data_IF_963163252838
#
_entry.id   IF_963163252838
#
_cell.length_a   1.000
_cell.length_b   1.000
_cell.length_c   1.000
_cell.angle_alpha   90.00
_cell.angle_beta   90.00
_cell.angle_gamma   90.00
#
_symmetry.space_group_name_H-M   'P 1'
#
loop_
_entity.id
_entity.type
_entity.pdbx_description
1 polymer ?
#
# COMPACT_ATOMS: atom_id res chain seq x y z
N UNK A 1 -1.07 -22.93 -64.08
CA UNK A 1 0.22 -23.39 -63.89
C UNK A 1 0.34 -23.38 -62.33
N UNK A 2 -0.29 -24.77 -62.02
CA UNK A 2 -0.20 -25.72 -61.00
C UNK A 2 -0.22 -25.26 -59.83
N UNK A 3 -1.16 -25.96 -59.14
CA UNK A 3 -1.41 -26.00 -57.64
C UNK A 3 -0.23 -27.64 -57.22
N UNK A 4 0.36 -26.99 -56.13
CA UNK A 4 0.64 -28.38 -55.60
C UNK A 4 0.35 -28.40 -53.62
N UNK A 5 -0.51 -29.17 -53.51
CA UNK A 5 -0.69 -29.71 -52.41
C UNK A 5 0.02 -30.35 -51.85
N UNK A 6 0.88 -30.13 -50.57
CA UNK A 6 1.46 -31.44 -49.62
C UNK A 6 0.75 -31.33 -48.22
N UNK A 7 0.20 -32.69 -48.72
CA UNK A 7 -0.55 -33.67 -47.35
C UNK A 7 0.80 -34.04 -46.25
N UNK A 8 0.66 -33.74 -45.04
CA UNK A 8 1.73 -34.50 -44.69
C UNK A 8 1.01 -35.48 -43.26
N UNK A 9 1.01 -36.63 -43.47
CA UNK A 9 0.47 -37.81 -42.76
C UNK A 9 0.75 -37.47 -41.04
N UNK A 10 -0.61 -38.21 -40.51
CA UNK A 10 -0.28 -38.10 -39.07
C UNK A 10 0.10 -39.77 -39.09
N UNK A 11 1.27 -39.79 -38.11
CA UNK A 11 1.77 -41.19 -37.17
C UNK A 11 2.63 -41.24 -36.50
N UNK A 12 2.51 -41.22 -35.33
CA UNK A 12 3.13 -42.11 -34.54
C UNK A 12 3.12 -41.30 -32.98
N UNK A 13 1.91 -42.04 -32.65
CA UNK A 13 1.91 -41.94 -31.04
C UNK A 13 3.31 -42.65 -30.05
N UNK A 14 4.18 -42.78 -29.50
CA UNK A 14 5.12 -43.20 -28.86
C UNK A 14 4.88 -42.51 -27.16
N UNK A 15 4.03 -43.63 -26.13
CA UNK A 15 3.97 -43.33 -24.97
C UNK A 15 5.38 -44.28 -24.22
N UNK A 16 5.57 -43.13 -23.65
CA UNK A 16 7.05 -43.47 -22.92
C UNK A 16 7.22 -43.27 -21.39
N UNK A 17 6.85 -44.11 -20.63
CA UNK A 17 6.83 -43.74 -19.06
C UNK A 17 7.96 -42.81 -18.54
N UNK A 18 7.86 -42.33 -17.35
CA UNK A 18 9.41 -41.94 -16.60
C UNK A 18 8.85 -40.83 -15.47
N UNK A 19 7.71 -41.03 -14.48
CA UNK A 19 7.56 -40.12 -13.59
C UNK A 19 8.89 -40.45 -12.42
N UNK A 20 10.22 -39.85 -12.87
CA UNK A 20 11.11 -39.79 -11.76
C UNK A 20 10.59 -38.68 -10.72
N UNK A 21 9.60 -39.00 -9.65
CA UNK A 21 10.34 -38.61 -7.95
C UNK A 21 11.29 -38.62 -7.82
N UNK A 22 12.38 -37.26 -7.91
CA UNK A 22 13.47 -37.58 -6.82
C UNK A 22 14.44 -35.81 -6.57
N UNK A 23 14.10 -35.59 -5.45
CA UNK A 23 15.11 -34.86 -4.85
C UNK A 23 14.08 -33.39 -4.59
N UNK A 24 13.35 -32.74 -3.91
CA UNK A 24 13.82 -31.37 -3.32
C UNK A 24 14.08 -31.37 -2.09
N UNK A 25 14.98 -30.97 -1.43
CA UNK A 25 15.87 -30.51 -0.59
C UNK A 25 14.52 -30.55 0.99
N UNK A 26 14.90 -31.27 1.12
CA UNK A 26 13.96 -30.90 3.09
C UNK A 26 15.01 -30.22 3.70
N UNK A 27 14.66 -29.00 3.61
CA UNK A 27 15.20 -28.03 4.82
C UNK A 27 14.67 -27.93 5.78
N UNK A 28 14.38 -28.88 6.57
CA UNK A 28 13.64 -29.00 8.28
C UNK A 28 14.62 -27.76 8.69
N UNK A 29 13.77 -26.50 9.32
CA UNK A 29 13.86 -25.55 10.31
C UNK A 29 12.19 -25.19 10.37
N UNK A 30 11.26 -26.04 10.68
CA UNK A 30 10.16 -25.73 11.40
C UNK A 30 10.62 -24.91 13.13
N UNK A 31 10.59 -23.75 12.55
CA UNK A 31 10.94 -22.69 14.15
C UNK A 31 9.54 -21.96 14.02
N UNK A 32 8.21 -22.62 13.66
CA UNK A 32 7.15 -21.73 13.85
C UNK A 32 6.89 -21.65 15.43
N UNK A 33 7.38 -20.37 16.05
CA UNK A 33 6.75 -20.19 17.00
C UNK A 33 5.30 -19.34 16.59
N UNK A 34 4.03 -20.47 17.14
CA UNK A 34 3.06 -19.88 17.02
C UNK A 34 2.66 -19.14 17.79
N UNK A 35 2.73 -17.47 17.49
CA UNK A 35 2.39 -16.67 18.23
C UNK A 35 0.65 -16.68 18.29
N UNK A 36 0.44 -17.37 19.58
CA UNK A 36 -1.13 -17.44 20.09
C UNK A 36 -1.14 -16.59 20.35
N UNK A 37 -2.12 -15.28 20.49
CA UNK A 37 -2.84 -13.91 20.87
C UNK A 37 -3.43 -14.67 21.38
N UNK A 38 -3.87 -15.14 22.55
CA UNK A 38 -5.22 -15.50 23.03
C UNK A 38 -6.28 -14.23 23.64
N UNK A 39 -7.05 -14.21 23.54
CA UNK A 39 -7.87 -13.06 23.59
C UNK A 39 -8.42 -13.00 24.85
N UNK A 40 -8.88 -11.66 25.53
CA UNK A 40 -9.94 -11.71 26.97
C UNK A 40 -10.85 -12.58 26.78
N UNK A 41 -10.84 -13.05 26.22
CA UNK A 41 -12.23 -14.16 25.89
C UNK A 41 -11.86 -15.91 25.95
N UNK A 42 -10.97 -16.06 25.55
CA UNK A 42 -10.08 -17.48 25.28
C UNK A 42 -10.46 -18.29 24.12
N UNK A 43 -10.83 -17.44 23.15
CA UNK A 43 -10.64 -17.85 21.82
C UNK A 43 -9.26 -17.59 21.06
N UNK A 44 -8.60 -18.83 20.72
CA UNK A 44 -7.20 -18.76 19.97
C UNK A 44 -6.96 -18.05 19.02
N UNK A 45 -7.43 -16.90 18.83
CA UNK A 45 -7.36 -16.30 16.64
C UNK A 45 -6.23 -16.60 16.31
N UNK A 46 -6.12 -17.34 15.12
CA UNK A 46 -5.38 -17.85 14.31
C UNK A 46 -5.03 -16.56 13.77
N UNK A 47 -4.25 -15.61 12.96
CA UNK A 47 -4.49 -14.66 11.89
C UNK A 47 -4.54 -15.70 10.78
N UNK A 48 -6.11 -14.83 9.73
CA UNK A 48 -6.15 -15.79 8.51
C UNK A 48 -4.78 -16.20 7.58
N UNK A 49 -4.18 -14.58 7.60
CA UNK A 49 -3.10 -14.88 6.66
C UNK A 49 -1.75 -13.70 7.30
N UNK A 50 -0.71 -13.43 7.38
CA UNK A 50 -0.12 -12.99 7.53
C UNK A 50 0.39 -11.64 5.86
N UNK A 51 0.42 -10.46 6.32
CA UNK A 51 0.74 -9.54 4.87
C UNK A 51 1.83 -8.56 5.52
N UNK A 52 2.85 -8.49 4.82
CA UNK A 52 4.03 -7.97 6.03
C UNK A 52 4.23 -8.35 6.97
N UNK A 53 3.85 -6.98 7.73
CA UNK A 53 4.07 -7.05 8.98
C UNK A 53 2.43 -7.28 9.81
N UNK A 54 1.35 -7.46 9.08
CA UNK A 54 -0.15 -7.26 9.41
C UNK A 54 -0.75 -8.52 9.60
N UNK A 55 -1.15 -8.91 11.03
CA UNK A 55 -1.98 -10.29 10.84
C UNK A 55 -2.95 -10.04 10.57
N UNK A 56 -3.23 -9.98 8.87
CA UNK A 56 -4.91 -9.81 8.52
C UNK A 56 -5.89 -11.06 8.70
N UNK A 57 -7.04 -10.55 9.82
CA UNK A 57 -8.11 -11.03 10.41
C UNK A 57 -9.56 -10.78 9.78
N UNK A 58 -9.12 -10.02 8.52
CA UNK A 58 -10.49 -9.31 8.32
C UNK A 58 -10.68 -10.49 6.45
N UNK A 59 -11.79 -9.93 6.05
CA UNK A 59 -11.83 -11.12 4.56
C UNK A 59 -11.94 -9.87 3.56
N UNK A 60 -12.61 -8.44 3.59
CA UNK A 60 -12.54 -7.07 2.90
C UNK A 60 -12.07 -6.08 3.64
N UNK A 61 -11.52 -5.14 3.06
CA UNK A 61 -10.77 -4.05 3.36
C UNK A 61 -11.69 -2.74 2.78
N UNK A 62 -11.79 -1.61 2.96
CA UNK A 62 -12.18 -0.31 2.51
C UNK A 62 -11.66 0.92 3.25
N UNK A 63 -12.51 1.84 3.14
CA UNK A 63 -11.99 3.26 3.93
C UNK A 63 -13.11 3.88 4.78
N UNK A 64 -13.97 3.20 4.97
CA UNK A 64 -14.99 3.68 5.90
C UNK A 64 -14.46 3.77 7.18
N UNK A 65 -14.58 4.68 8.30
CA UNK A 65 -14.30 4.30 9.72
C UNK A 65 -14.58 2.30 10.86
N UNK A 66 -13.65 2.09 11.12
CA UNK A 66 -14.05 0.71 12.03
C UNK A 66 -13.63 -0.44 10.47
N UNK A 67 -13.63 0.50 9.33
CA UNK A 67 -13.11 -0.74 8.67
C UNK A 67 -11.17 -1.07 8.55
N UNK A 68 -10.73 -1.78 8.13
CA UNK A 68 -9.29 -2.16 7.62
C UNK A 68 -8.67 -1.51 5.92
N UNK A 69 -7.75 -1.01 6.20
CA UNK A 69 -7.30 -0.07 4.89
C UNK A 69 -6.79 -1.42 3.75
N UNK A 70 -7.48 -1.12 2.58
CA UNK A 70 -7.03 -2.48 1.19
C UNK A 70 -5.20 -2.06 1.49
N UNK A 71 -4.39 -2.90 1.48
CA UNK A 71 -2.99 -2.93 1.30
C UNK A 71 -2.19 -2.66 -0.10
N UNK A 72 -1.44 -1.99 0.11
CA UNK A 72 -0.96 -1.48 -1.66
C UNK A 72 0.41 -1.66 -1.53
N UNK A 73 1.01 -1.55 -2.29
CA UNK A 73 2.55 -2.02 -3.01
C UNK A 73 3.22 -1.00 -4.14
N UNK A 74 3.93 0.22 -3.40
CA UNK A 74 4.26 0.95 -4.39
C UNK A 74 5.52 1.44 -4.14
N UNK A 75 6.54 2.32 -5.21
CA UNK A 75 7.51 2.93 -5.16
C UNK A 75 7.72 3.95 -4.62
N UNK A 76 8.87 4.34 -3.51
CA UNK A 76 8.99 4.86 -3.01
C UNK A 76 9.91 6.43 -3.76
N UNK A 77 9.81 7.29 -3.26
CA UNK A 77 11.04 8.30 -4.04
C UNK A 77 12.58 8.01 -4.16
N UNK A 78 12.62 7.12 -3.53
CA UNK A 78 13.81 6.03 -3.16
C UNK A 78 13.84 5.15 -4.59
N UNK A 79 13.00 4.53 -5.21
CA UNK A 79 12.95 3.60 -5.88
C UNK A 79 12.84 2.32 -4.50
N UNK A 80 12.38 1.65 -3.53
CA UNK A 80 11.92 1.23 -3.43
C UNK A 80 11.11 0.90 -3.14
N UNK A 81 10.31 -0.39 -2.88
CA UNK A 81 8.75 -1.11 -2.61
C UNK A 81 8.73 -0.41 -1.11
N UNK A 82 7.25 0.27 -1.03
CA UNK A 82 6.56 0.54 0.32
C UNK A 82 5.25 -0.50 -0.11
N UNK A 83 5.45 -1.38 1.64
CA UNK A 83 4.21 -2.06 1.43
C UNK A 83 3.15 -1.15 2.67
N UNK A 84 2.32 -0.71 2.60
CA UNK A 84 1.53 -0.60 3.60
C UNK A 84 1.47 -1.19 4.65
N UNK A 85 0.93 -2.81 5.17
CA UNK A 85 0.71 -3.61 5.79
C UNK A 85 2.25 -3.89 6.09
N UNK A 86 3.50 -3.43 6.01
CA UNK A 86 4.30 -4.11 6.79
C UNK A 86 4.55 -2.72 7.93
N UNK A 87 3.72 -1.79 8.08
CA UNK A 87 3.36 -0.58 9.62
C UNK A 87 2.16 -0.65 10.28
N UNK A 88 1.87 -2.23 10.80
CA UNK A 88 0.58 -2.71 11.57
C UNK A 88 1.17 -1.67 12.81
N UNK A 89 2.21 -1.45 13.32
CA UNK A 89 2.17 -1.06 14.65
C UNK A 89 2.13 0.87 14.22
N UNK A 90 1.81 1.09 13.59
CA UNK A 90 2.31 2.60 13.12
C UNK A 90 0.48 3.52 13.23
N UNK A 91 0.54 4.75 13.76
CA UNK A 91 -0.68 5.68 13.37
C UNK A 91 -0.01 6.19 12.19
N UNK A 92 -1.04 6.22 11.08
CA UNK A 92 -0.25 6.47 9.64
C UNK A 92 -1.48 7.50 9.26
N UNK A 93 -0.97 8.63 8.71
CA UNK A 93 -1.72 9.37 7.81
C UNK A 93 -1.37 8.94 6.43
N UNK A 94 -2.14 8.93 5.74
CA UNK A 94 -2.24 8.81 3.97
C UNK A 94 -3.04 9.80 3.32
N UNK A 95 -1.53 10.54 2.29
CA UNK A 95 -2.06 12.03 1.72
C UNK A 95 -2.19 11.54 0.30
N UNK A 96 -3.31 11.48 -0.18
CA UNK A 96 -3.83 10.91 -1.73
C UNK A 96 -3.78 12.69 -2.22
N UNK A 97 -2.43 12.93 -2.94
CA UNK A 97 -2.01 14.47 -3.49
C UNK A 97 -1.93 13.92 -5.24
N UNK A 98 -1.67 15.29 -5.53
CA UNK A 98 -1.85 15.52 -7.40
C UNK A 98 -0.85 16.60 -7.44
N UNK A 99 0.07 16.68 -8.48
CA UNK A 99 0.97 17.56 -8.77
C UNK A 99 0.48 18.84 -9.26
N UNK A 100 -0.87 19.55 -10.06
CA UNK A 100 -1.30 19.94 -10.01
C UNK A 100 -2.46 20.99 -9.49
N UNK A 101 -2.61 20.23 -7.85
CA UNK A 101 -3.37 20.37 -7.01
C UNK A 101 -2.93 21.48 -6.32
N UNK A 102 -3.38 22.91 -6.30
CA UNK A 102 -2.56 23.74 -5.46
C UNK A 102 -2.91 23.33 -3.83
N UNK A 103 -4.16 23.38 -3.56
CA UNK A 103 -4.11 22.30 -2.21
C UNK A 103 -3.29 21.60 -1.31
N UNK A 104 -3.22 19.91 -2.57
CA UNK A 104 -2.36 19.25 -1.95
C UNK A 104 -0.45 20.02 -2.14
N UNK A 105 -0.41 21.17 -3.00
CA UNK A 105 1.21 21.62 -2.97
C UNK A 105 1.37 22.17 -1.25
N UNK A 106 -0.05 22.88 -1.06
CA UNK A 106 0.61 23.52 0.43
C UNK A 106 0.08 22.64 1.90
N UNK A 107 -0.57 21.32 1.21
CA UNK A 107 -0.22 20.08 2.64
C UNK A 107 1.07 19.71 2.20
N UNK A 108 1.51 19.75 1.00
CA UNK A 108 3.35 19.36 0.96
C UNK A 108 4.15 19.98 1.96
N UNK A 109 4.08 21.09 1.75
CA UNK A 109 4.81 22.21 2.56
C UNK A 109 4.95 21.84 4.21
N UNK A 110 4.03 20.97 4.67
CA UNK A 110 4.11 20.77 5.96
C UNK A 110 4.86 19.25 6.32
N UNK A 111 4.45 18.68 5.11
CA UNK A 111 4.53 16.97 5.56
C UNK A 111 5.65 16.39 6.65
N UNK A 112 7.11 17.15 6.26
CA UNK A 112 8.38 16.79 6.77
C UNK A 112 8.45 17.31 7.94
N UNK A 113 7.34 18.63 8.64
CA UNK A 113 7.68 18.90 10.21
C UNK A 113 6.60 18.28 11.07
N UNK A 114 5.57 17.58 10.37
CA UNK A 114 4.63 16.92 11.17
C UNK A 114 4.90 15.41 11.20
N UNK A 115 5.77 15.17 10.03
CA UNK A 115 6.30 13.82 10.21
C UNK A 115 7.26 14.36 11.63
N UNK A 116 7.94 14.45 11.81
CA UNK A 116 9.42 14.91 12.65
C UNK A 116 9.08 14.83 13.88
N UNK A 117 7.97 16.23 13.68
CA UNK A 117 6.90 16.23 15.63
C UNK A 117 6.27 14.80 16.27
N UNK A 118 5.72 14.01 15.37
CA UNK A 118 5.17 13.11 15.85
C UNK A 118 5.89 11.59 15.86
N UNK A 119 7.04 11.84 14.53
CA UNK A 119 7.69 10.15 14.91
C UNK A 119 7.77 9.95 15.75
N UNK A 120 8.12 10.53 16.95
CA UNK A 120 8.67 9.99 18.61
C UNK A 120 7.43 9.07 19.28
N UNK A 121 6.24 9.27 18.83
CA UNK A 121 4.38 9.18 19.42
C UNK A 121 4.17 7.83 18.34
N UNK A 122 5.03 7.52 17.14
CA UNK A 122 4.58 6.59 16.37
C UNK A 122 3.71 7.04 14.80
N UNK A 123 3.45 8.15 14.65
CA UNK A 123 3.20 8.82 13.50
C UNK A 123 4.02 8.07 11.96
N UNK A 124 3.72 7.71 11.44
CA UNK A 124 3.76 7.33 9.69
C UNK A 124 3.24 8.24 8.61
N UNK A 125 4.14 9.13 8.67
CA UNK A 125 2.93 10.01 7.14
C UNK A 125 3.46 10.22 5.81
N UNK A 126 2.97 9.57 5.04
CA UNK A 126 2.54 8.74 4.04
C UNK A 126 1.71 10.05 2.83
N UNK A 127 2.60 9.96 2.06
CA UNK A 127 2.28 10.89 0.42
C UNK A 127 1.89 10.03 -0.81
N UNK A 128 0.88 9.55 -1.24
CA UNK A 128 0.56 8.87 -2.26
C UNK A 128 0.06 10.40 -3.50
N UNK A 129 1.52 10.25 -4.54
CA UNK A 129 1.52 11.14 -5.41
C UNK A 129 0.57 10.21 -6.70
N UNK A 130 -0.69 10.28 -7.11
CA UNK A 130 -1.73 10.07 -8.27
C UNK A 130 -1.19 10.45 -9.48
N UNK A 131 -1.20 11.94 -9.76
CA UNK A 131 -0.78 12.51 -10.93
C UNK A 131 0.14 13.48 -10.63
N UNK A 132 1.10 13.21 -11.57
CA UNK A 132 2.29 14.70 -12.12
C UNK A 132 1.50 15.83 -12.14
N UNK A 133 2.41 17.02 -12.35
CA UNK A 133 1.68 18.68 -12.70
C UNK A 133 0.51 18.27 -14.10
N UNK A 134 0.99 17.20 -14.96
CA UNK A 134 0.39 17.46 -16.37
C UNK A 134 -0.31 16.23 -16.66
N UNK A 135 -0.87 15.57 -15.13
CA UNK A 135 -2.04 14.38 -15.23
C UNK A 135 -1.39 13.27 -15.56
N UNK A 136 -0.04 12.81 -15.51
CA UNK A 136 0.61 11.56 -16.35
C UNK A 136 0.81 10.92 -14.49
N UNK A 137 0.72 9.39 -14.47
CA UNK A 137 1.28 8.52 -13.56
C UNK A 137 2.54 9.58 -12.98
N UNK A 138 3.06 9.16 -12.08
CA UNK A 138 4.35 9.59 -11.42
C UNK A 138 5.40 8.99 -11.41
N UNK A 139 6.38 9.24 -11.85
CA UNK A 139 8.08 8.10 -11.70
C UNK A 139 8.55 8.52 -10.54
N UNK A 140 9.16 7.85 -10.38
CA UNK A 140 10.51 7.82 -9.02
C UNK A 140 10.90 9.32 -9.09
N UNK A 141 11.18 9.63 -10.62
CA UNK A 141 11.92 11.51 -10.58
C UNK A 141 10.89 12.23 -10.54
N UNK A 142 9.47 12.29 -10.83
CA UNK A 142 8.75 13.06 -10.28
C UNK A 142 8.60 12.61 -8.84
N UNK A 143 8.52 12.09 -8.09
CA UNK A 143 8.56 11.76 -6.50
C UNK A 143 9.45 12.53 -6.20
N UNK A 144 11.23 12.27 -6.37
CA UNK A 144 12.12 12.77 -6.09
C UNK A 144 12.00 14.54 -6.24
N UNK A 145 11.48 14.84 -7.40
CA UNK A 145 11.63 16.41 -7.81
C UNK A 145 10.29 16.54 -6.78
N UNK A 146 9.05 16.13 -6.28
CA UNK A 146 8.30 16.58 -5.40
C UNK A 146 8.72 16.36 -3.77
N UNK A 147 9.20 16.13 -3.57
CA UNK A 147 10.10 15.75 -2.04
C UNK A 147 11.17 16.99 -2.17
N UNK A 148 12.25 17.63 -3.22
CA UNK A 148 12.79 18.33 -3.35
C UNK A 148 12.10 19.36 -3.23
N UNK A 149 10.95 19.85 -4.17
CA UNK A 149 10.50 21.12 -3.80
C UNK A 149 9.65 21.46 -2.35
N UNK A 150 9.72 20.63 -2.00
CA UNK A 150 8.24 20.84 -0.48
C UNK A 150 9.31 19.89 0.78
N UNK A 151 10.43 19.92 0.58
CA UNK A 151 11.75 19.32 1.33
C UNK A 151 11.47 18.68 2.25
N UNK A 152 10.75 17.52 1.56
CA UNK A 152 10.59 16.14 1.74
C UNK A 152 11.63 15.51 2.67
N UNK A 153 12.36 14.85 3.52
CA UNK A 153 13.84 14.56 3.23
C UNK A 153 13.33 12.61 4.13
N UNK A 154 12.87 12.76 4.55
CA UNK A 154 12.63 11.51 5.20
C UNK A 154 10.85 10.78 5.75
N UNK A 155 9.96 10.99 5.14
CA UNK A 155 8.90 11.03 4.96
C UNK A 155 8.39 10.28 4.00
N UNK A 156 7.87 9.00 3.28
CA UNK A 156 7.56 8.86 1.89
C UNK A 156 6.82 9.21 1.22
N UNK A 157 6.93 9.17 -0.01
CA UNK A 157 6.35 9.89 -1.14
C UNK A 157 5.94 8.96 -2.20
N UNK A 158 5.10 8.35 -2.64
CA UNK A 158 4.72 7.20 -3.51
C UNK A 158 4.25 7.35 -4.52
N UNK A 159 4.95 6.29 -5.49
CA UNK A 159 4.14 6.18 -7.18
C UNK A 159 2.60 5.42 -6.90
N UNK A 160 2.00 6.76 -7.14
CA UNK A 160 0.51 6.07 -7.25
C UNK A 160 -0.07 6.20 -8.48
N UNK A 161 -1.26 5.68 -8.56
CA UNK A 161 -2.05 5.87 -9.86
C UNK A 161 -3.31 5.96 -10.27
N UNK A 162 -4.32 6.75 -11.20
CA UNK A 162 -5.83 6.44 -10.94
C UNK A 162 -6.35 4.91 -10.88
N UNK A 163 -5.62 3.92 -10.89
CA UNK A 163 -5.99 2.38 -10.78
C UNK A 163 -5.99 2.42 -9.23
N UNK A 164 -5.66 3.23 -8.26
CA UNK A 164 -5.59 2.49 -6.80
C UNK A 164 -6.58 3.28 -6.32
N UNK A 165 -7.28 4.02 -7.41
CA UNK A 165 -9.07 4.83 -6.76
C UNK A 165 -9.93 3.84 -6.97
N UNK A 166 -10.91 3.97 -6.50
CA UNK A 166 -12.28 3.60 -7.02
C UNK A 166 -12.93 3.78 -8.64
N UNK A 167 -12.23 5.08 -8.49
CA UNK A 167 -12.71 5.40 -9.90
C UNK A 167 -11.81 5.02 -11.36
N UNK A 168 -10.84 4.29 -10.87
CA UNK A 168 -9.76 3.51 -11.59
C UNK A 168 -9.91 1.70 -11.45
N UNK A 169 -10.79 1.54 -10.49
CA UNK A 169 -11.13 -0.13 -10.41
C UNK A 169 -9.97 -0.24 -9.24
N UNK A 170 -9.73 0.64 -8.53
CA UNK A 170 -9.02 0.04 -6.86
C UNK A 170 -9.81 0.38 -5.90
N UNK A 171 -9.41 0.44 -4.45
CA UNK A 171 -10.15 0.00 -3.19
C UNK A 171 -10.07 1.55 -2.45
N UNK A 172 -9.20 2.68 -3.22
CA UNK A 172 -9.64 3.79 -2.32
C UNK A 172 -10.21 5.01 -2.78
N UNK A 173 -11.16 5.27 -1.63
CA UNK A 173 -11.93 6.32 -2.33
C UNK A 173 -11.50 7.68 -2.37
N UNK A 174 -11.53 8.37 -3.40
CA UNK A 174 -11.52 10.00 -3.38
C UNK A 174 -12.30 11.06 -4.02
N UNK A 175 -13.04 11.95 -3.19
CA UNK A 175 -14.05 12.70 -4.03
C UNK A 175 -13.68 13.89 -3.86
N UNK A 176 -12.61 14.14 -3.88
CA UNK A 176 -11.51 15.42 -3.63
C UNK A 176 -10.32 15.54 -3.36
N UNK A 177 -9.03 16.96 -3.63
CA UNK A 177 -7.98 16.87 -3.47
C UNK A 177 -7.70 17.62 -2.56
N UNK A 178 -6.61 17.32 -1.41
CA UNK A 178 -6.18 16.37 -1.42
C UNK A 178 -7.35 15.36 -0.61
N UNK A 179 -7.32 14.18 -0.33
CA UNK A 179 -7.61 13.39 0.76
C UNK A 179 -7.04 12.88 1.37
N UNK A 180 -7.16 12.40 3.40
CA UNK A 180 -6.15 12.19 4.15
C UNK A 180 -6.99 10.79 4.53
N UNK A 181 -6.56 9.78 4.88
CA UNK A 181 -7.06 9.14 5.14
C UNK A 181 -6.34 9.14 6.97
N UNK A 182 -6.52 8.74 8.07
CA UNK A 182 -5.82 8.18 9.41
C UNK A 182 -6.40 7.19 9.97
N UNK A 183 -5.35 6.34 10.06
CA UNK A 183 -5.65 4.90 9.92
C UNK A 183 -4.94 4.92 12.10
N UNK A 184 -5.33 4.59 12.70
CA UNK A 184 -4.58 4.15 13.66
C UNK A 184 -3.74 2.68 13.69
N UNK A 185 -2.65 2.40 14.83
CA UNK A 185 -2.34 1.30 15.04
C UNK A 185 -3.52 -0.15 14.89
N UNK A 186 -2.37 -0.77 14.21
CA UNK A 186 -3.30 -2.29 14.05
C UNK A 186 -4.29 -2.42 12.89
N UNK A 187 -3.87 -0.95 11.84
CA UNK A 187 -4.46 -0.91 10.54
C UNK A 187 -6.35 -0.83 10.81
N UNK A 188 -6.64 -0.36 11.45
CA UNK A 188 -8.00 0.87 12.06
C UNK A 188 -8.15 1.62 11.52
N UNK A 189 -9.20 2.20 10.29
CA UNK A 189 -9.78 3.14 9.61
C UNK A 189 -10.22 4.00 11.04
N UNK A 190 -9.41 5.14 10.62
CA UNK A 190 -9.95 5.87 12.03
C UNK A 190 -11.12 7.24 11.12
N UNK A 191 -10.84 7.98 10.33
CA UNK A 191 -11.95 9.01 9.57
C UNK A 191 -11.06 9.18 8.20
N UNK A 192 -12.21 10.20 7.09
CA UNK A 192 -11.11 10.62 6.18
C UNK A 192 -11.21 12.13 5.98
N UNK A 193 -10.34 13.20 5.76
CA UNK A 193 -10.79 14.65 5.80
C UNK A 193 -10.23 14.57 4.12
N UNK A 194 -11.04 15.45 3.84
CA UNK A 194 -11.31 16.00 2.29
C UNK A 194 -10.80 17.52 1.79
N UNK A 195 -9.93 17.82 1.39
CA UNK A 195 -9.38 19.16 1.71
C UNK A 195 -8.31 19.99 2.39
N UNK A 196 -8.03 21.11 2.32
CA UNK A 196 -6.65 21.36 3.28
C UNK A 196 -7.20 22.34 4.38
N UNK A 197 -6.92 22.10 5.16
CA UNK A 197 -6.66 22.40 6.51
C UNK A 197 -5.60 22.11 8.29
N UNK A 198 -4.52 22.93 7.81
CA UNK A 198 -3.66 22.15 8.90
C UNK A 198 -4.02 22.11 10.16
N UNK A 199 -4.98 22.74 11.14
CA UNK A 199 -5.42 22.84 11.44
C UNK A 199 -6.02 21.71 12.20
N UNK A 200 -6.91 20.90 11.42
CA UNK A 200 -7.73 19.73 11.19
C UNK A 200 -6.63 18.55 11.38
N UNK A 201 -5.63 19.06 10.23
CA UNK A 201 -4.39 17.68 9.95
C UNK A 201 -4.04 17.27 11.73
N UNK A 202 -3.71 18.35 12.24
CA UNK A 202 -2.67 18.05 13.92
C UNK A 202 -3.94 17.13 14.41
N UNK A 203 -5.00 18.18 14.61
CA UNK A 203 -5.83 17.57 15.41
C UNK A 203 -6.31 16.15 15.42
N UNK A 204 -6.63 15.45 14.26
CA UNK A 204 -6.57 14.14 13.55
C UNK A 204 -5.31 13.12 13.52
N UNK A 205 -4.09 14.03 13.54
CA UNK A 205 -2.92 13.29 13.78
C UNK A 205 -3.06 12.68 15.70
N UNK A 206 -3.43 13.75 16.27
CA UNK A 206 -3.55 13.37 17.54
C UNK A 206 -4.15 12.27 17.97
N UNK A 207 -5.59 12.61 17.50
CA UNK A 207 -6.43 11.12 17.57
C UNK A 207 -6.37 9.74 17.70
N UNK A 208 -5.40 10.11 16.40
CA UNK A 208 -4.73 8.62 15.69
C UNK A 208 -3.66 8.05 16.76
N UNK A 209 -3.03 9.01 17.52
CA UNK A 209 -1.65 8.53 18.10
C UNK A 209 -2.31 8.31 19.83
N UNK A 210 -3.50 8.36 20.25
CA UNK A 210 -4.27 8.16 21.38
C UNK A 210 -4.33 6.80 21.35
#
# INVERSE_FOLDING_TARGET
>A
MDLETGEVSADSLQEGEGFVEDNLPTNGNSDTTENNIIDPFGDIFKPTQWVGNTPVRWSTCGTHPTEHPCNFVLLDQNGEEFQLYDHYDKAIVVDFSAGWCGPCRRAADVVQEHSDTFAGDGLLYVTVLIETATGEDPTVADLQAWADDHNITSAPVLAGSRALLESGGGDWALTGWPTFYFIKKEMDMHITMRGWSEEMLVELIEEILE
#
